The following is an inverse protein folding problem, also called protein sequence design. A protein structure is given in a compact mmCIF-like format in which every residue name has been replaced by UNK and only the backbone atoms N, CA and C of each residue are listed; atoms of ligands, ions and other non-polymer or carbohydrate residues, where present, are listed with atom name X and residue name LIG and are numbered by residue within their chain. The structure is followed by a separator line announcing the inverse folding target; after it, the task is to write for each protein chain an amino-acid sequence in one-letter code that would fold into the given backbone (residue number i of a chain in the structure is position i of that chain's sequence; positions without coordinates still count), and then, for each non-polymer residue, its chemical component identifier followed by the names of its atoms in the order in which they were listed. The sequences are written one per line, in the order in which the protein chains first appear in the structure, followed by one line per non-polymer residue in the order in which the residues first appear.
data_IF_503783866319
#
_entry.id   IF_503783866319
#
_cell.length_a   1.000
_cell.length_b   1.000
_cell.length_c   1.000
_cell.angle_alpha   90.00
_cell.angle_beta   90.00
_cell.angle_gamma   90.00
#
_symmetry.space_group_name_H-M   'P 1'
#
loop_
_entity.id
_entity.type
_entity.pdbx_description
1 polymer ?
#
# COMPACT_ATOMS: atom_id res chain seq x y z
N UNK A 1 1.59 50.38 -20.00
CA UNK A 1 0.67 48.96 -19.97
C UNK A 1 1.29 47.80 -20.11
N UNK A 2 1.85 47.29 -19.30
CA UNK A 2 2.15 45.52 -18.99
C UNK A 2 1.79 44.86 -17.83
N UNK A 3 0.78 43.75 -18.08
CA UNK A 3 0.20 43.21 -17.19
C UNK A 3 0.94 41.97 -16.89
N UNK A 4 1.21 42.49 -15.87
CA UNK A 4 2.32 41.40 -14.88
C UNK A 4 1.40 40.52 -14.80
N UNK A 5 1.27 39.74 -15.09
CA UNK A 5 0.60 37.89 -14.41
C UNK A 5 1.20 37.37 -13.23
N UNK A 6 0.68 37.44 -12.04
CA UNK A 6 1.42 36.76 -10.81
C UNK A 6 1.09 35.47 -11.12
N UNK A 7 1.66 34.92 -11.07
CA UNK A 7 1.65 33.07 -10.85
C UNK A 7 1.58 33.22 -9.37
N UNK A 8 0.39 32.51 -9.55
CA UNK A 8 0.20 32.15 -7.77
C UNK A 8 0.34 30.89 -7.69
N UNK A 9 1.64 30.20 -7.05
CA UNK A 9 2.00 29.63 -6.49
C UNK A 9 1.28 27.84 -6.35
N UNK A 10 2.21 27.46 -6.73
CA UNK A 10 1.43 25.39 -7.17
C UNK A 10 1.13 24.83 -5.83
N UNK A 11 -0.13 24.67 -5.64
CA UNK A 11 -0.40 24.16 -4.90
C UNK A 11 -1.95 22.61 -5.36
N UNK A 12 -0.91 21.96 -6.01
CA UNK A 12 -1.59 20.68 -6.20
C UNK A 12 -0.45 19.45 -6.09
N UNK A 13 -0.93 19.25 -4.93
CA UNK A 13 -0.30 17.66 -4.12
C UNK A 13 0.82 16.74 -5.47
N UNK A 14 2.06 16.93 -4.73
CA UNK A 14 2.83 15.89 -5.26
C UNK A 14 1.76 14.27 -6.04
N UNK A 15 1.48 14.54 -6.93
CA UNK A 15 1.88 13.09 -7.73
C UNK A 15 2.96 12.96 -7.57
N UNK A 16 3.01 12.04 -6.60
CA UNK A 16 4.52 11.32 -5.18
C UNK A 16 4.76 9.91 -6.60
N UNK A 17 5.92 9.90 -6.26
CA UNK A 17 6.67 8.18 -7.54
C UNK A 17 6.19 7.56 -6.67
N UNK A 18 4.44 7.10 -6.19
CA UNK A 18 4.18 6.13 -5.51
C UNK A 18 3.08 5.42 -5.93
N UNK A 19 3.22 3.88 -6.24
CA UNK A 19 2.43 3.10 -7.20
C UNK A 19 1.26 3.09 -6.60
N UNK A 20 0.10 2.29 -7.43
CA UNK A 20 -1.00 2.40 -6.85
C UNK A 20 -1.57 1.01 -6.28
N UNK A 21 -1.03 0.98 -4.74
CA UNK A 21 -1.23 -0.10 -4.22
C UNK A 21 -2.69 -0.80 -4.25
N UNK A 22 -4.09 0.39 -4.38
CA UNK A 22 -5.08 -0.64 -4.73
C UNK A 22 -4.85 -1.49 -5.85
N UNK A 23 -4.89 -0.83 -7.29
CA UNK A 23 -3.97 -1.63 -8.39
C UNK A 23 -3.44 -2.87 -8.33
N UNK A 24 -2.14 -2.94 -7.80
CA UNK A 24 -1.06 -3.65 -7.48
C UNK A 24 -1.68 -5.14 -6.55
N UNK A 25 -2.08 -4.65 -5.10
CA UNK A 25 -2.78 -5.82 -4.69
C UNK A 25 -4.21 -6.03 -5.95
N UNK A 26 -4.70 -6.05 -6.11
CA UNK A 26 -6.43 -5.64 -6.95
C UNK A 26 -5.39 -7.05 -7.96
N UNK A 27 -4.54 -7.00 -8.97
CA UNK A 27 -4.00 -7.64 -9.59
C UNK A 27 -3.65 -9.19 -8.64
N UNK A 28 -2.50 -8.99 -7.87
CA UNK A 28 -2.15 -9.63 -7.14
C UNK A 28 -3.08 -10.90 -6.50
N UNK A 29 -4.17 -10.05 -6.04
CA UNK A 29 -5.50 -10.70 -5.66
C UNK A 29 -6.12 -11.68 -6.49
N UNK A 30 -6.19 -11.02 -7.62
CA UNK A 30 -6.79 -11.68 -8.72
C UNK A 30 -6.16 -13.16 -9.19
N UNK A 31 -4.85 -12.58 -9.22
CA UNK A 31 -3.79 -14.02 -9.49
C UNK A 31 -3.59 -14.93 -8.14
N UNK A 32 -4.00 -15.03 -7.72
CA UNK A 32 -3.87 -15.41 -6.33
C UNK A 32 -4.90 -15.94 -5.78
N UNK A 33 -6.29 -16.15 -6.36
CA UNK A 33 -6.96 -16.81 -6.37
C UNK A 33 -7.03 -18.59 -7.39
N UNK A 34 -5.97 -18.52 -8.37
CA UNK A 34 -5.75 -19.09 -8.69
C UNK A 34 -4.76 -20.63 -7.95
N UNK A 35 -4.61 -19.57 -6.81
CA UNK A 35 -4.25 -20.78 -5.68
C UNK A 35 -4.27 -21.37 -4.56
N UNK A 36 -5.35 -20.31 -4.46
CA UNK A 36 -6.63 -20.31 -3.03
C UNK A 36 -7.81 -20.78 -3.67
N UNK A 37 -8.36 -22.35 -3.38
CA UNK A 37 -9.46 -22.60 -3.88
C UNK A 37 -10.78 -21.64 -2.76
N UNK A 38 -10.67 -20.44 -2.39
CA UNK A 38 -11.19 -19.14 -1.89
C UNK A 38 -11.90 -18.51 -2.50
N UNK A 39 -12.77 -17.96 -2.41
CA UNK A 39 -13.65 -16.97 -3.11
C UNK A 39 -12.91 -15.49 -2.25
N UNK A 40 -11.99 -15.30 -2.44
CA UNK A 40 -11.92 -13.62 -1.80
C UNK A 40 -11.95 -12.33 -2.47
N UNK A 41 -13.23 -11.47 -1.71
CA UNK A 41 -13.54 -9.73 -2.09
C UNK A 41 -12.42 -9.02 -2.77
N UNK A 42 -10.93 -9.86 -3.65
CA UNK A 42 -10.15 -8.65 -3.73
C UNK A 42 -10.16 -6.81 -3.58
N UNK A 43 -11.41 -6.32 -4.12
CA UNK A 43 -11.93 -5.05 -4.00
C UNK A 43 -11.93 -4.53 -3.17
N UNK A 44 -12.65 -5.24 -2.13
CA UNK A 44 -12.58 -5.27 -0.75
C UNK A 44 -11.45 -4.90 0.31
N UNK A 45 -10.74 -6.09 -0.14
CA UNK A 45 -9.24 -6.40 0.47
C UNK A 45 -8.48 -5.14 -0.15
N UNK A 46 -8.35 -5.33 -1.06
CA UNK A 46 -7.20 -4.07 -1.76
C UNK A 46 -7.56 -2.84 -1.38
N UNK A 47 -8.74 -2.29 -1.09
CA UNK A 47 -9.56 -0.96 -0.95
C UNK A 47 -9.43 -1.08 0.54
N UNK A 48 -9.45 -1.73 1.84
CA UNK A 48 -8.34 -1.43 2.86
C UNK A 48 -7.27 -1.63 2.98
N UNK A 49 -6.33 -1.88 1.89
CA UNK A 49 -4.84 -2.50 2.20
C UNK A 49 -3.92 -1.08 1.83
N UNK A 50 -5.53 -0.43 0.88
CA UNK A 50 -4.89 1.02 0.21
C UNK A 50 -5.12 2.11 1.28
N UNK A 51 -6.05 2.02 2.16
CA UNK A 51 -6.34 3.08 3.55
C UNK A 51 -5.44 2.96 4.68
N UNK A 52 -4.91 1.60 4.73
CA UNK A 52 -4.15 1.15 5.71
C UNK A 52 -2.91 2.07 5.49
N UNK A 53 -2.26 2.00 4.59
CA UNK A 53 -1.41 2.08 3.94
C UNK A 53 -0.85 3.67 3.59
N UNK A 54 -2.24 4.96 3.59
CA UNK A 54 -2.50 5.79 4.07
C UNK A 54 -2.02 5.88 5.25
N UNK A 55 -2.85 5.59 5.88
CA UNK A 55 -3.53 5.70 7.39
C UNK A 55 -2.03 5.79 8.21
N UNK A 56 -1.18 4.58 7.74
CA UNK A 56 -0.16 4.38 8.19
C UNK A 56 1.42 5.06 7.19
N UNK A 57 1.56 5.41 6.94
CA UNK A 57 2.25 6.67 5.96
C UNK A 57 3.51 5.47 5.25
N UNK A 58 3.02 3.95 5.12
CA UNK A 58 3.93 3.14 4.67
C UNK A 58 3.56 2.14 3.02
N UNK A 59 3.03 3.58 2.35
CA UNK A 59 2.18 3.24 1.15
C UNK A 59 3.83 3.08 0.07
N UNK A 60 4.91 3.40 0.50
CA UNK A 60 6.32 3.12 -0.36
C UNK A 60 6.49 1.35 0.09
N UNK A 61 6.61 1.07 1.02
CA UNK A 61 6.96 -0.63 1.33
C UNK A 61 5.50 -1.83 1.25
N UNK A 62 4.40 -0.50 1.19
CA UNK A 62 3.34 -1.61 0.99
C UNK A 62 3.60 -1.79 -1.08
N UNK A 63 3.49 -0.51 -1.43
CA UNK A 63 3.66 -0.72 -2.79
C UNK A 63 4.83 -1.87 -3.56
N UNK A 64 6.31 -1.61 -2.63
CA UNK A 64 7.30 -2.65 -2.75
C UNK A 64 7.19 -3.97 -2.69
N UNK A 65 6.21 -4.32 -1.36
CA UNK A 65 5.61 -5.99 -1.52
C UNK A 65 4.90 -6.45 -2.55
N UNK A 66 4.00 -5.06 -2.84
CA UNK A 66 3.10 -5.30 -4.21
C UNK A 66 3.89 -6.00 -5.43
N UNK A 67 4.82 -4.87 -5.97
CA UNK A 67 5.31 -5.10 -6.89
C UNK A 67 6.06 -6.38 -6.84
N UNK A 68 6.73 -6.78 -6.09
CA UNK A 68 7.54 -8.02 -5.72
C UNK A 68 6.85 -9.30 -6.25
N UNK A 69 5.47 -9.00 -5.50
CA UNK A 69 4.44 -10.47 -5.74
C UNK A 69 4.13 -10.31 -6.84
N UNK A 70 4.18 -9.25 -7.93
CA UNK A 70 3.70 -9.34 -9.06
C UNK A 70 4.89 -9.78 -10.22
N UNK A 71 5.91 -9.43 -10.00
CA UNK A 71 7.58 -9.44 -10.52
C UNK A 71 7.43 -11.50 -10.17
N UNK A 72 6.90 -11.82 -8.77
CA UNK A 72 7.21 -13.59 -9.03
C UNK A 72 5.74 -13.75 -8.69
N UNK A 73 5.77 -15.59 -8.57
CA UNK A 73 4.49 -16.44 -8.77
C UNK A 73 3.49 -15.60 -7.25
N UNK A 74 2.43 -15.27 -7.59
CA UNK A 74 1.42 -15.12 -7.17
C UNK A 74 0.97 -16.01 -6.11
N UNK A 75 1.10 -17.07 -6.19
CA UNK A 75 1.13 -18.38 -5.29
C UNK A 75 2.07 -18.34 -3.92
N UNK A 76 3.32 -17.92 -4.24
CA UNK A 76 4.46 -17.82 -3.47
C UNK A 76 4.95 -16.56 -2.97
N UNK A 77 3.94 -16.42 -1.77
CA UNK A 77 4.33 -15.33 -0.74
C UNK A 77 5.73 -15.20 -0.50
N UNK A 78 6.93 -16.52 -0.06
CA UNK A 78 7.42 -16.13 0.75
C UNK A 78 8.86 -15.25 0.02
N UNK A 79 8.37 -15.91 -1.49
CA UNK A 79 9.37 -15.50 -2.30
C UNK A 79 9.72 -13.65 -1.90
N UNK A 80 8.48 -13.05 -1.44
CA UNK A 80 8.78 -11.39 -1.17
C UNK A 80 8.68 -11.55 0.31
N UNK A 81 9.67 -12.51 1.14
CA UNK A 81 9.41 -11.71 2.33
C UNK A 81 10.12 -10.89 2.91
N UNK A 82 11.22 -10.47 2.01
CA UNK A 82 12.40 -9.41 2.19
C UNK A 82 11.28 -7.96 2.35
N UNK A 83 10.79 -7.35 1.59
CA UNK A 83 9.51 -6.35 1.20
C UNK A 83 8.89 -6.83 1.95
N UNK A 84 7.91 -7.72 2.31
CA UNK A 84 7.04 -7.81 3.56
C UNK A 84 7.95 -7.89 4.90
N UNK A 85 8.96 -7.49 5.07
CA UNK A 85 9.68 -7.43 6.47
C UNK A 85 10.09 -5.99 6.02
N UNK A 86 10.09 -5.15 5.10
CA UNK A 86 10.25 -3.72 5.34
C UNK A 86 8.83 -3.16 6.14
N UNK A 87 7.92 -3.87 5.12
CA UNK A 87 6.69 -3.25 5.35
C UNK A 87 5.97 -3.88 6.47
N UNK A 88 6.55 -4.73 7.14
CA UNK A 88 6.34 -5.16 8.68
C UNK A 88 6.85 -3.96 9.58
N UNK A 89 8.52 -3.87 8.90
CA UNK A 89 8.77 -3.07 10.42
C UNK A 89 8.30 -1.40 10.00
N UNK A 90 7.85 -0.72 8.95
CA UNK A 90 7.38 0.45 9.21
C UNK A 90 6.33 0.13 9.80
N UNK A 91 4.70 -0.65 9.67
CA UNK A 91 4.04 -0.64 10.56
C UNK A 91 4.10 -0.99 11.67
N UNK A 92 5.09 -1.48 12.32
CA UNK A 92 5.33 -1.68 13.82
C UNK A 92 6.32 -0.61 14.18
N UNK A 93 6.56 0.59 13.14
CA UNK A 93 7.31 2.09 14.11
C UNK A 93 6.06 2.91 14.07
N UNK A 94 5.36 2.82 12.99
CA UNK A 94 3.81 3.56 13.26
C UNK A 94 2.91 3.00 14.58
N UNK A 95 2.59 1.51 14.86
CA UNK A 95 2.37 1.04 15.83
C UNK A 95 3.20 1.38 17.46
N UNK A 96 4.27 1.44 17.63
CA UNK A 96 5.27 2.31 18.65
C UNK A 96 5.19 3.45 18.81
N UNK A 97 5.03 4.51 17.68
CA UNK A 97 4.38 5.63 17.87
C UNK A 97 3.08 6.62 18.09
N UNK A 98 2.05 5.30 17.91
CA UNK A 98 1.01 5.51 17.92
C UNK A 98 -0.31 4.44 18.49
N UNK A 99 0.30 3.96 19.67
CA UNK A 99 -0.22 2.71 20.33
C UNK A 99 -1.62 2.43 20.54
N UNK A 100 -2.24 3.74 20.73
CA UNK A 100 -3.60 3.93 20.89
C UNK A 100 -4.06 3.98 19.16
N UNK A 101 -3.84 3.91 18.58
CA UNK A 101 -4.61 3.73 17.07
C UNK A 101 -5.27 2.32 17.10
N UNK A 102 -6.38 2.60 15.97
CA UNK A 102 -7.21 1.30 15.87
C UNK A 102 -6.37 0.24 14.72
N UNK A 103 -5.67 0.97 14.17
CA UNK A 103 -4.83 -0.48 13.49
C UNK A 103 -3.57 -1.16 14.12
N UNK A 104 -3.43 -0.61 15.47
CA UNK A 104 -2.54 -1.19 16.22
C UNK A 104 -2.62 -1.91 17.42
N UNK A 105 -4.34 -2.16 17.98
CA UNK A 105 -5.42 -3.06 18.49
C UNK A 105 -4.93 -4.33 17.84
N UNK A 106 -3.72 -5.27 18.89
CA UNK A 106 -3.60 -6.63 18.05
C UNK A 106 -4.91 -7.36 19.28
N UNK A 107 -5.45 -6.81 19.76
CA UNK A 107 -7.00 -7.44 20.34
C UNK A 107 -7.85 -7.55 19.86
N UNK A 108 -8.01 -7.72 18.90
CA UNK A 108 -9.20 -7.57 17.41
C UNK A 108 -10.68 -8.13 18.22
#
# INVERSE_FOLDING_TARGET
MIRRIVVLVALAFAASCGGDVEGDCLEVCEASKDCTETEANCKSLCSRVADEAEATECESQTNDYYACRLDNDACNAEACDAEYGELSVCKLDFCLEHPDHELCDIDG
#
